data_IF_611628093647
#
_entry.id   IF_611628093647
#
_cell.length_a   1.000
_cell.length_b   1.000
_cell.length_c   1.000
_cell.angle_alpha   90.00
_cell.angle_beta   90.00
_cell.angle_gamma   90.00
#
_symmetry.space_group_name_H-M   'P 1'
#
loop_
_entity.id
_entity.type
_entity.pdbx_description
1 polymer ?
#
# COMPACT_ATOMS: atom_id res chain seq x y z
N UNK A 1 -12.59 12.60 -1.13
CA UNK A 1 -11.80 11.84 -0.26
C UNK A 1 -12.27 10.38 0.18
N UNK A 2 -12.26 9.24 0.69
CA UNK A 2 -12.18 7.88 0.57
C UNK A 2 -11.78 7.34 1.66
N UNK A 3 -12.73 6.67 3.61
CA UNK A 3 -11.57 6.07 4.15
C UNK A 3 -11.54 4.89 3.42
N UNK A 4 -10.21 4.50 3.46
CA UNK A 4 -9.81 2.80 3.19
C UNK A 4 -9.86 2.14 4.52
N UNK A 5 -9.10 2.34 5.68
CA UNK A 5 -9.10 1.68 6.92
C UNK A 5 -7.85 2.07 7.67
N UNK A 6 -7.01 0.92 8.08
CA UNK A 6 -6.05 1.75 9.14
C UNK A 6 -4.36 0.34 8.52
N UNK A 7 -3.72 1.43 9.29
CA UNK A 7 -2.66 0.52 8.79
C UNK A 7 -2.43 -0.52 10.26
N UNK A 8 -1.32 -1.41 10.67
CA UNK A 8 -1.13 -1.33 11.60
C UNK A 8 0.49 -0.54 11.91
N UNK A 9 0.41 -0.04 13.22
CA UNK A 9 1.85 1.30 13.47
C UNK A 9 2.54 -0.02 13.80
N UNK A 10 3.29 -0.70 14.08
CA UNK A 10 4.01 -2.22 15.03
C UNK A 10 4.90 -2.49 13.18
N UNK A 11 3.62 -2.80 11.91
CA UNK A 11 4.09 -3.26 10.81
C UNK A 11 4.68 -2.03 10.24
N UNK A 12 4.28 -1.40 10.25
CA UNK A 12 5.16 -0.17 9.36
C UNK A 12 6.15 0.66 9.92
N UNK A 13 6.34 0.98 11.08
CA UNK A 13 7.23 1.58 11.66
C UNK A 13 8.88 1.11 11.24
N UNK A 14 9.02 0.00 10.28
CA UNK A 14 10.00 -0.49 9.39
C UNK A 14 9.85 1.07 8.42
N UNK A 15 9.17 1.67 7.91
CA UNK A 15 9.42 2.44 7.39
C UNK A 15 10.18 3.81 7.29
N UNK A 16 9.03 3.98 8.72
CA UNK A 16 9.79 5.43 9.40
C UNK A 16 8.89 5.18 10.89
N UNK A 17 9.60 5.46 12.26
CA UNK A 17 8.86 5.21 13.23
C UNK A 17 8.30 6.71 13.73
N UNK A 18 7.98 7.76 12.60
CA UNK A 18 7.63 8.60 12.68
C UNK A 18 6.45 8.67 12.10
N UNK A 19 5.32 7.70 12.48
CA UNK A 19 3.97 7.80 12.07
C UNK A 19 3.14 8.48 12.70
N UNK A 20 2.33 9.54 12.47
CA UNK A 20 1.17 10.06 13.29
C UNK A 20 -0.01 9.85 13.69
N UNK A 21 -0.33 8.73 12.51
CA UNK A 21 -1.61 8.45 12.51
C UNK A 21 -1.83 6.72 11.60
N UNK A 22 -2.86 6.07 12.13
CA UNK A 22 -2.98 4.63 11.47
C UNK A 22 -3.76 5.17 10.59
N UNK A 23 -4.78 5.97 9.98
CA UNK A 23 -6.35 5.71 9.26
C UNK A 23 -5.13 6.47 7.86
N UNK A 24 -5.97 4.97 6.99
CA UNK A 24 -5.79 5.52 5.57
C UNK A 24 -6.72 6.04 4.46
N UNK A 25 -6.56 7.11 3.69
CA UNK A 25 -7.28 7.54 2.68
C UNK A 25 -7.17 7.53 1.25
N UNK A 26 -8.00 7.68 0.51
CA UNK A 26 -7.83 8.01 -1.46
C UNK A 26 -8.33 9.07 -1.50
N UNK A 27 -7.92 9.84 -2.15
CA UNK A 27 -8.36 11.28 -2.57
C UNK A 27 -9.07 10.68 -4.20
N UNK A 28 -10.07 11.79 -4.37
CA UNK A 28 -10.66 11.18 -5.92
C UNK A 28 -9.61 11.50 -6.96
N UNK A 29 -8.51 12.34 -6.89
CA UNK A 29 -7.61 12.97 -7.73
C UNK A 29 -6.60 11.70 -7.43
N UNK A 30 -5.93 10.70 -6.53
CA UNK A 30 -5.49 9.55 -6.53
C UNK A 30 -6.15 8.08 -7.41
N UNK A 31 -7.56 8.50 -6.79
CA UNK A 31 -8.60 7.45 -7.87
C UNK A 31 -8.44 7.80 -9.00
N UNK A 32 -8.52 8.94 -9.31
CA UNK A 32 -8.25 9.01 -10.87
C UNK A 32 -7.15 8.52 -11.66
N UNK A 33 -6.09 8.84 -10.95
CA UNK A 33 -4.85 7.92 -11.19
C UNK A 33 -4.56 7.14 -11.14
N UNK A 34 -5.53 6.32 -10.39
CA UNK A 34 -5.33 4.53 -10.52
C UNK A 34 -6.21 4.14 -11.48
N UNK A 35 -7.49 4.77 -11.97
CA UNK A 35 -8.10 4.40 -12.84
C UNK A 35 -7.66 4.50 -14.41
N UNK A 36 -6.69 5.96 -14.52
CA UNK A 36 -6.21 5.56 -16.17
C UNK A 36 -4.52 5.39 -15.89
N UNK A 37 -4.28 4.76 -15.25
CA UNK A 37 -3.44 3.83 -15.42
C UNK A 37 -3.55 2.35 -15.48
N UNK A 38 -3.89 1.86 -14.46
CA UNK A 38 -4.55 0.77 -14.17
C UNK A 38 -5.96 0.57 -14.53
N UNK A 39 -6.43 0.66 -15.99
CA UNK A 39 -8.18 0.73 -16.13
C UNK A 39 -8.85 -0.32 -15.42
N UNK A 40 -9.62 -0.26 -14.89
CA UNK A 40 -11.01 -1.15 -14.32
C UNK A 40 -9.85 -2.04 -12.75
N UNK A 41 -9.04 -1.84 -12.45
CA UNK A 41 -8.58 -2.38 -11.11
C UNK A 41 -9.27 -1.50 -10.33
N UNK A 42 -9.62 -0.52 -10.02
CA UNK A 42 -9.90 0.25 -8.63
C UNK A 42 -11.13 -0.66 -8.76
N UNK A 43 -12.57 -0.55 -9.34
CA UNK A 43 -13.79 -1.02 -9.50
C UNK A 43 -14.03 -2.63 -10.03
N UNK A 44 -13.12 -3.19 -9.58
CA UNK A 44 -12.81 -5.00 -9.84
C UNK A 44 -11.97 -5.18 -8.27
N UNK A 45 -11.32 -4.11 -7.88
CA UNK A 45 -9.98 -4.62 -6.83
C UNK A 45 -10.16 -4.00 -5.44
N UNK A 46 -10.90 -2.56 -5.02
CA UNK A 46 -10.66 -1.94 -4.57
C UNK A 46 -11.21 -2.69 -3.27
N UNK A 47 -12.01 -3.56 -2.92
CA UNK A 47 -12.46 -4.41 -1.40
C UNK A 47 -11.35 -4.78 -0.81
N UNK A 48 -10.43 -5.01 -1.56
CA UNK A 48 -9.02 -5.61 -1.28
C UNK A 48 -7.79 -4.52 -0.19
N UNK A 49 -8.40 -3.36 -0.60
CA UNK A 49 -7.09 -2.22 -0.13
C UNK A 49 -7.28 -2.53 1.57
N UNK A 50 -8.36 -2.73 1.87
CA UNK A 50 -8.22 -3.10 3.43
C UNK A 50 -7.35 -3.72 4.06
N UNK A 51 -7.97 -5.03 3.35
CA UNK A 51 -6.88 -6.35 3.98
C UNK A 51 -5.47 -6.24 3.43
N UNK A 52 -5.09 -5.48 1.87
CA UNK A 52 -3.58 -5.29 1.63
C UNK A 52 -2.90 -4.36 2.87
N UNK A 53 -3.87 -3.65 3.13
CA UNK A 53 -3.10 -2.60 4.60
C UNK A 53 -2.79 -2.86 5.97
N UNK A 54 -3.69 -3.63 6.03
CA UNK A 54 -4.19 -4.03 7.63
C UNK A 54 -3.14 -4.99 7.88
N UNK A 55 -2.72 -6.32 7.07
CA UNK A 55 -2.31 -7.64 6.61
C UNK A 55 -1.09 -7.60 5.17
N UNK A 56 -0.26 -6.43 5.55
CA UNK A 56 0.97 -6.84 4.08
C UNK A 56 1.33 -8.47 4.05
N UNK A 57 1.48 -9.39 2.85
CA UNK A 57 2.26 -9.87 3.02
C UNK A 57 4.27 -9.35 3.03
N UNK A 58 4.14 -8.50 2.23
CA UNK A 58 5.35 -7.61 2.25
C UNK A 58 5.40 -6.42 1.81
N UNK A 59 6.24 -5.65 3.10
CA UNK A 59 6.56 -3.99 2.57
C UNK A 59 8.33 -3.56 2.39
N UNK A 60 8.54 -3.34 1.39
CA UNK A 60 9.66 -2.77 0.54
C UNK A 60 9.65 -1.05 0.42
N UNK A 61 10.80 -1.19 0.88
CA UNK A 61 11.77 0.13 0.92
C UNK A 61 11.23 0.95 -0.66
N UNK A 62 10.83 2.08 -0.28
CA UNK A 62 10.36 2.80 -1.95
C UNK A 62 11.70 3.95 -1.48
N UNK A 63 12.00 4.38 -3.10
CA UNK A 63 12.89 5.68 -3.83
C UNK A 63 12.16 6.99 -2.56
N UNK A 64 10.89 7.09 -2.69
CA UNK A 64 10.12 8.43 -1.66
C UNK A 64 10.41 8.22 -0.59
N UNK A 65 10.56 9.32 -0.07
CA UNK A 65 10.51 9.35 1.38
C UNK A 65 9.51 9.10 2.06
N UNK A 66 8.99 8.06 3.54
CA UNK A 66 8.23 7.76 4.49
C UNK A 66 6.96 7.21 3.72
N UNK A 67 7.40 6.48 2.19
CA UNK A 67 6.63 5.99 1.53
C UNK A 67 6.72 4.21 1.15
N UNK A 68 5.86 3.92 1.22
CA UNK A 68 5.47 1.57 1.34
C UNK A 68 5.31 1.37 0.05
N UNK A 69 6.10 0.28 -0.23
CA UNK A 69 5.81 -0.42 -1.08
C UNK A 69 5.13 -1.48 -0.54
N UNK A 70 4.01 -1.45 -1.25
CA UNK A 70 3.00 -2.84 -0.04
C UNK A 70 2.38 -3.92 -1.33
N UNK A 71 2.93 -5.27 -0.38
CA UNK A 71 2.57 -6.30 -1.37
C UNK A 71 1.72 -7.54 -0.70
N UNK A 72 0.69 -8.18 -1.32
CA UNK A 72 -0.30 -8.96 -0.65
C UNK A 72 -0.84 -9.58 -2.07
N UNK A 73 -0.79 -11.23 -1.11
CA UNK A 73 -1.43 -12.28 -2.55
C UNK A 73 -2.80 -12.68 -1.58
N UNK A 74 -4.24 -12.42 -2.52
CA UNK A 74 -5.27 -12.60 -2.25
C UNK A 74 -5.37 -14.03 -2.65
N UNK A 75 -5.21 -14.91 -1.63
CA UNK A 75 -5.05 -16.56 -1.64
C UNK A 75 -6.37 -17.02 -2.65
N UNK A 76 -7.46 -16.65 -2.04
CA UNK A 76 -9.38 -16.87 -2.52
C UNK A 76 -9.50 -16.66 -4.10
N UNK A 77 -8.62 -15.41 -5.04
CA UNK A 77 -8.91 -15.21 -5.89
C UNK A 77 -7.88 -15.67 -6.89
N UNK A 78 -6.92 -15.63 -5.83
CA UNK A 78 -5.10 -15.91 -6.76
C UNK A 78 -4.80 -15.02 -7.36
N UNK A 79 -4.91 -13.67 -6.65
CA UNK A 79 -4.91 -12.02 -7.37
C UNK A 79 -3.73 -11.40 -5.98
N UNK A 80 -2.60 -11.18 -7.10
CA UNK A 80 -1.59 -10.26 -6.55
C UNK A 80 -1.33 -8.69 -6.26
N UNK A 81 -0.90 -7.82 -5.53
CA UNK A 81 -1.58 -6.90 -5.43
C UNK A 81 0.06 -5.84 -5.29
N UNK A 82 -0.21 -4.67 -5.97
CA UNK A 82 0.77 -3.47 -5.22
C UNK A 82 0.02 -2.66 -4.67
N UNK A 83 0.12 -1.82 -3.72
CA UNK A 83 -0.05 -0.61 -3.25
C UNK A 83 0.93 0.06 -3.13
N UNK A 84 1.07 1.48 -3.32
CA UNK A 84 2.08 2.49 -3.19
C UNK A 84 1.42 3.60 -1.78
N UNK A 85 1.51 3.73 -0.83
CA UNK A 85 1.20 4.06 0.25
C UNK A 85 2.18 5.03 0.84
N UNK A 86 1.43 6.34 1.54
CA UNK A 86 2.19 6.99 1.75
C UNK A 86 2.33 7.76 2.85
N UNK A 87 2.82 7.52 4.70
CA UNK A 87 2.69 7.55 5.27
C UNK A 87 2.58 8.92 6.10
N UNK A 88 2.03 9.43 7.08
CA UNK A 88 1.73 10.33 7.10
C UNK A 88 2.91 11.11 8.46
N UNK A 89 3.75 12.05 8.56
CA UNK A 89 4.61 12.03 9.54
C UNK A 89 4.80 13.48 10.05
N UNK A 90 4.91 13.34 11.36
CA UNK A 90 5.13 15.00 12.32
C UNK A 90 5.92 16.22 11.29
N UNK A 91 6.61 15.97 9.91
CA UNK A 91 6.60 17.00 9.24
C UNK A 91 5.88 17.23 7.76
N UNK A 92 4.58 16.71 7.80
CA UNK A 92 3.64 16.65 6.98
C UNK A 92 2.88 18.14 7.43
N UNK A 93 2.32 18.93 6.60
CA UNK A 93 1.10 20.07 7.06
C UNK A 93 0.04 19.44 8.13
N UNK A 94 -0.54 20.33 8.51
CA UNK A 94 -1.83 19.65 9.40
C UNK A 94 -2.62 19.18 8.21
N UNK A 95 -3.36 18.46 9.00
CA UNK A 95 -4.69 17.74 7.82
C UNK A 95 -3.83 16.78 6.95
N UNK A 96 -2.52 16.81 6.55
CA UNK A 96 -1.90 15.38 5.49
C UNK A 96 -2.58 14.31 6.45
N UNK A 97 -2.94 13.15 5.68
CA UNK A 97 -2.94 11.82 6.37
C UNK A 97 -2.01 10.38 5.32
N UNK A 98 -2.61 9.69 5.95
CA UNK A 98 -1.79 8.43 5.34
C UNK A 98 -2.45 8.28 4.16
N UNK A 99 -2.43 8.27 2.52
CA UNK A 99 -2.72 8.02 1.80
C UNK A 99 -2.13 6.91 0.38
N UNK A 100 -2.98 6.35 -0.26
CA UNK A 100 -2.78 5.69 -1.09
C UNK A 100 -2.41 6.23 -2.43
N UNK A 101 -1.00 6.04 -2.91
CA UNK A 101 -0.84 6.99 -4.20
C UNK A 101 -1.46 6.40 -5.69
N UNK A 102 -1.07 4.95 -5.55
CA UNK A 102 -1.50 3.83 -6.49
C UNK A 102 -1.57 2.81 -5.86
N UNK A 103 -2.50 1.96 -6.68
CA UNK A 103 -3.00 0.49 -6.47
C UNK A 103 -3.16 -0.20 -7.48
N UNK A 104 -2.38 -1.32 -7.46
CA UNK A 104 -2.74 -1.67 -8.94
C UNK A 104 -3.09 -3.79 -8.80
N UNK A 105 -3.52 -4.64 -9.89
CA UNK A 105 -3.17 -6.01 -9.78
C UNK A 105 -2.08 -6.01 -10.63
N UNK A 106 -1.07 -6.92 -10.30
CA UNK A 106 0.06 -7.19 -10.70
C UNK A 106 0.08 -8.73 -11.10
N UNK A 107 0.70 -9.02 -12.38
CA UNK A 107 0.89 -10.46 -12.49
C UNK A 107 1.81 -11.52 -11.65
N UNK A 108 2.07 -12.57 -11.28
CA UNK A 108 2.65 -13.44 -10.61
C UNK A 108 4.43 -13.01 -11.19
N UNK A 109 4.90 -13.34 -12.15
CA UNK A 109 6.60 -12.66 -12.47
C UNK A 109 6.53 -11.34 -12.03
N UNK A 110 5.54 -10.25 -12.08
CA UNK A 110 6.15 -9.08 -11.88
C UNK A 110 6.04 -8.96 -10.45
N UNK A 111 5.19 -9.45 -9.60
CA UNK A 111 5.23 -9.68 -7.71
C UNK A 111 6.58 -10.63 -7.73
N UNK A 112 6.90 -11.69 -7.99
CA UNK A 112 8.14 -11.94 -7.87
C UNK A 112 9.42 -11.36 -7.90
N UNK A 113 9.26 -10.53 -8.86
CA UNK A 113 10.32 -9.42 -9.46
C UNK A 113 10.53 -8.39 -8.37
N UNK A 114 8.97 -7.67 -7.94
CA UNK A 114 9.52 -6.93 -6.94
C UNK A 114 10.36 -7.08 -5.50
N UNK A 115 9.40 -8.55 -4.71
CA UNK A 115 10.14 -9.18 -3.83
C UNK A 115 11.69 -9.53 -4.31
N UNK A 116 12.15 -10.07 -5.34
CA UNK A 116 13.66 -10.49 -6.03
C UNK A 116 14.62 -9.41 -5.77
N UNK A 117 14.13 -8.10 -6.25
CA UNK A 117 14.84 -6.70 -6.62
C UNK A 117 14.79 -5.47 -5.71
N UNK A 118 13.20 -5.72 -4.63
CA UNK A 118 12.96 -4.88 -3.85
C UNK A 118 14.14 -5.26 -2.30
N UNK A 119 14.54 -4.17 -1.58
CA UNK A 119 15.04 -4.22 -0.07
C UNK A 119 13.55 -4.09 0.28
N UNK A 120 13.29 -6.04 1.29
CA UNK A 120 12.48 -6.46 1.81
C UNK A 120 12.26 -5.61 3.57
N UNK A 121 11.84 -4.59 4.16
CA UNK A 121 11.54 -4.24 5.04
C UNK A 121 10.93 -5.06 6.05
N UNK A 122 9.59 -5.77 5.39
CA UNK A 122 8.80 -6.39 6.53
C UNK A 122 8.47 -7.38 5.59
N UNK A 123 8.13 -8.92 6.18
CA UNK A 123 8.04 -9.99 5.54
C UNK A 123 7.30 -10.45 6.64
N UNK A 124 6.05 -10.58 6.53
CA UNK A 124 5.03 -12.24 6.87
C UNK A 124 5.17 -13.16 7.56
N UNK A 125 5.33 -13.29 8.58
CA UNK A 125 5.91 -15.03 9.07
C UNK A 125 4.88 -16.05 8.56
N UNK A 126 4.96 -17.22 8.13
CA UNK A 126 4.42 -18.24 7.37
C UNK A 126 4.11 -18.03 6.02
N UNK A 127 4.67 -16.99 5.12
CA UNK A 127 4.33 -17.21 3.70
C UNK A 127 5.70 -17.90 2.85
#
# INVERSE_FOLDING_TARGET
MYYIGKINLKIYCCVTDNISNDDVVLSDTQKKHIQEHHPGDYEKFSKYLRDILSEPDYILESKKPFTAIVLKEIITDNKKFKVILRLQTSHDPKGFMNSVITFQQVEDKRYRRYIKNGKILYRRRGL
#
